data_IF_273817597208
#
_entry.id   IF_273817597208
#
_cell.length_a   1.000
_cell.length_b   1.000
_cell.length_c   1.000
_cell.angle_alpha   90.00
_cell.angle_beta   90.00
_cell.angle_gamma   90.00
#
_symmetry.space_group_name_H-M   'P 1'
#
loop_
_entity.id
_entity.type
_entity.pdbx_description
1 polymer ?
#
# COMPACT_ATOMS: atom_id res chain seq x y z
N UNK A 1 -4.96 -48.38 -55.89
CA UNK A 1 -5.12 -48.30 -54.91
C UNK A 1 -4.34 -48.59 -53.72
N UNK A 2 -3.34 -47.75 -53.05
CA UNK A 2 -2.58 -47.57 -52.06
C UNK A 2 -2.14 -46.27 -51.49
N UNK A 3 -2.96 -45.54 -51.07
CA UNK A 3 -2.01 -44.25 -49.75
C UNK A 3 -1.52 -44.94 -48.90
N UNK A 4 -0.61 -44.20 -48.45
CA UNK A 4 -0.69 -43.91 -46.62
C UNK A 4 0.84 -44.10 -46.28
N UNK A 5 1.61 -43.39 -45.77
CA UNK A 5 1.35 -41.68 -45.26
C UNK A 5 2.61 -41.38 -44.62
N UNK A 6 3.32 -40.44 -45.59
CA UNK A 6 4.60 -39.66 -44.46
C UNK A 6 4.28 -38.49 -43.98
N UNK A 7 3.86 -39.08 -42.45
CA UNK A 7 3.76 -38.21 -41.42
C UNK A 7 5.27 -37.55 -41.07
N UNK A 8 5.06 -36.02 -41.35
CA UNK A 8 6.08 -34.86 -41.06
C UNK A 8 5.84 -34.46 -39.55
N UNK A 9 6.33 -34.74 -38.57
CA UNK A 9 5.91 -33.69 -37.41
C UNK A 9 6.33 -32.65 -37.42
N UNK A 10 6.09 -31.41 -37.38
CA UNK A 10 6.38 -30.07 -37.36
C UNK A 10 6.58 -29.65 -35.81
N UNK A 11 7.67 -29.91 -35.12
CA UNK A 11 7.72 -29.17 -33.41
C UNK A 11 7.71 -28.04 -33.64
N UNK A 12 7.19 -27.21 -33.37
CA UNK A 12 7.03 -25.30 -33.25
C UNK A 12 7.44 -25.29 -31.54
N UNK A 13 8.86 -25.06 -31.48
CA UNK A 13 9.29 -24.53 -30.35
C UNK A 13 8.79 -23.22 -30.23
N UNK A 14 7.73 -22.84 -28.84
CA UNK A 14 7.56 -21.74 -28.37
C UNK A 14 8.29 -21.63 -27.42
N UNK A 15 9.59 -20.40 -28.08
CA UNK A 15 10.51 -19.84 -27.00
C UNK A 15 9.33 -18.67 -26.50
N UNK A 16 9.00 -19.02 -24.88
CA UNK A 16 8.71 -17.73 -24.30
C UNK A 16 9.70 -17.16 -23.75
N UNK A 17 9.95 -16.04 -24.69
CA UNK A 17 11.01 -15.46 -23.81
C UNK A 17 10.18 -14.98 -22.86
N UNK A 18 10.51 -15.13 -21.75
CA UNK A 18 10.32 -14.49 -20.27
C UNK A 18 10.59 -12.99 -19.89
N UNK A 19 10.27 -12.05 -20.94
CA UNK A 19 10.62 -10.56 -20.71
C UNK A 19 10.89 -10.20 -18.81
N UNK A 20 11.91 -10.05 -18.75
CA UNK A 20 12.17 -9.69 -17.25
C UNK A 20 11.91 -8.09 -18.00
N UNK A 21 10.90 -7.67 -17.35
CA UNK A 21 10.10 -6.16 -17.59
C UNK A 21 10.89 -5.60 -16.46
N UNK A 22 12.11 -4.24 -17.21
CA UNK A 22 12.26 -3.30 -16.43
C UNK A 22 11.73 -2.59 -15.95
N UNK A 23 11.72 -2.51 -14.38
CA UNK A 23 10.77 -1.76 -13.62
C UNK A 23 10.80 -0.29 -13.89
N UNK A 24 9.44 0.43 -15.06
CA UNK A 24 9.68 1.68 -15.11
C UNK A 24 9.85 2.99 -14.37
N UNK A 25 9.77 2.86 -12.61
CA UNK A 25 9.55 3.66 -11.84
C UNK A 25 10.48 3.19 -10.59
N UNK A 26 10.82 3.86 -10.35
CA UNK A 26 11.40 4.08 -8.71
C UNK A 26 10.56 4.40 -7.87
N UNK A 27 9.65 3.39 -6.95
CA UNK A 27 8.63 4.07 -6.24
C UNK A 27 9.58 3.90 -4.39
N UNK A 28 9.13 4.87 -4.27
CA UNK A 28 9.34 5.26 -2.61
C UNK A 28 8.16 5.64 -2.00
N UNK A 29 7.67 5.14 -0.58
CA UNK A 29 6.67 5.87 0.44
C UNK A 29 7.19 6.12 1.41
N UNK A 30 7.73 7.00 1.91
CA UNK A 30 7.92 7.42 3.39
C UNK A 30 6.83 8.24 4.32
N UNK A 31 6.86 7.57 5.47
CA UNK A 31 5.83 7.67 6.01
C UNK A 31 5.65 9.08 6.76
N UNK A 32 5.10 9.99 6.93
CA UNK A 32 5.41 11.21 7.53
C UNK A 32 4.09 11.69 8.90
N UNK A 33 4.81 11.98 10.05
CA UNK A 33 3.71 12.46 11.26
C UNK A 33 3.64 14.31 11.07
N UNK A 34 2.42 13.83 10.65
CA UNK A 34 1.67 15.41 11.08
C UNK A 34 1.04 16.14 12.31
N UNK A 35 1.09 15.19 12.93
CA UNK A 35 0.14 15.68 14.28
C UNK A 35 0.53 14.24 15.36
N UNK A 36 0.17 15.40 16.44
CA UNK A 36 0.23 14.28 17.47
C UNK A 36 -0.48 14.96 19.21
N UNK A 37 -1.89 14.57 19.14
CA UNK A 37 -2.42 15.36 20.92
C UNK A 37 -3.00 14.15 21.38
N UNK A 38 -2.77 14.64 23.00
CA UNK A 38 -3.11 13.62 23.82
C UNK A 38 -3.85 14.25 25.00
N UNK A 39 -5.02 13.58 25.00
CA UNK A 39 -5.99 14.09 26.27
C UNK A 39 -6.09 13.50 26.91
N UNK A 40 -7.64 13.43 27.88
CA UNK A 40 -8.54 12.18 28.82
C UNK A 40 -9.69 11.96 28.08
N UNK A 41 -9.76 10.62 27.34
CA UNK A 41 -11.05 10.42 27.08
C UNK A 41 -12.38 9.95 28.36
N UNK A 42 -12.16 9.22 29.38
CA UNK A 42 -12.79 9.03 30.42
C UNK A 42 -11.90 9.18 31.57
N UNK A 43 -12.01 9.27 33.14
CA UNK A 43 -11.17 9.75 33.83
C UNK A 43 -9.75 9.06 33.81
N UNK A 44 -9.61 7.81 33.92
CA UNK A 44 -8.62 6.98 34.19
C UNK A 44 -7.99 6.26 32.53
N UNK A 45 -8.57 6.90 31.81
CA UNK A 45 -7.97 6.74 30.21
C UNK A 45 -7.03 7.71 29.54
N UNK A 46 -5.99 7.86 29.09
CA UNK A 46 -5.09 8.57 28.47
C UNK A 46 -5.52 8.12 26.68
N UNK A 47 -6.06 8.71 25.88
CA UNK A 47 -5.70 9.00 24.42
C UNK A 47 -4.74 10.01 23.85
N UNK A 48 -4.49 9.15 23.05
CA UNK A 48 -2.86 9.86 22.12
C UNK A 48 -3.41 9.41 20.63
N UNK A 49 -3.89 10.63 19.72
CA UNK A 49 -3.79 10.47 18.78
C UNK A 49 -3.02 11.25 17.93
N UNK A 50 -2.44 10.49 16.44
CA UNK A 50 -1.71 10.84 16.01
C UNK A 50 -2.05 10.44 14.44
N UNK A 51 -1.81 12.07 13.70
CA UNK A 51 -2.62 12.23 12.42
C UNK A 51 -0.70 12.02 11.61
N UNK A 52 -1.53 10.91 10.26
CA UNK A 52 0.01 10.26 9.78
C UNK A 52 -0.42 10.80 8.42
N UNK A 53 0.48 10.41 7.68
CA UNK A 53 0.28 10.43 5.99
C UNK A 53 1.18 9.31 5.36
N UNK A 54 1.91 9.45 4.41
CA UNK A 54 2.66 8.83 3.00
C UNK A 54 2.45 9.90 2.12
N UNK A 55 3.90 10.36 2.27
CA UNK A 55 4.41 10.94 1.12
C UNK A 55 5.07 10.01 -0.05
N UNK A 56 4.65 9.73 -1.47
CA UNK A 56 5.27 9.03 -2.11
C UNK A 56 5.97 9.78 -3.29
N UNK A 57 6.98 9.11 -3.29
CA UNK A 57 7.76 9.78 -4.73
C UNK A 57 8.16 8.46 -6.00
N UNK A 58 7.34 9.03 -7.14
CA UNK A 58 6.98 8.33 -8.09
C UNK A 58 8.56 8.80 -8.99
N UNK A 59 9.50 7.92 -9.40
CA UNK A 59 10.92 8.75 -10.55
C UNK A 59 10.79 7.46 -11.53
N UNK A 60 10.39 8.11 -12.75
CA UNK A 60 10.53 8.22 -14.03
C UNK A 60 11.78 7.02 -13.96
N UNK A 61 12.24 5.78 -14.87
CA UNK A 61 13.59 5.63 -15.60
C UNK A 61 13.69 5.59 -16.92
N UNK A 62 12.47 6.21 -17.77
CA UNK A 62 12.38 6.32 -19.01
C UNK A 62 13.22 7.63 -19.65
N UNK A 63 13.80 7.29 -20.74
CA UNK A 63 14.51 8.60 -21.30
C UNK A 63 13.63 9.57 -21.78
N UNK A 64 12.49 9.08 -21.66
CA UNK A 64 11.38 9.99 -22.91
C UNK A 64 10.44 9.97 -21.94
N UNK A 65 9.71 11.61 -21.98
CA UNK A 65 8.64 11.64 -21.15
C UNK A 65 7.51 10.58 -21.28
N UNK A 66 6.68 10.75 -20.09
CA UNK A 66 5.19 9.61 -20.25
C UNK A 66 4.19 10.67 -20.11
N UNK A 67 3.68 9.99 -20.73
CA UNK A 67 1.89 11.21 -20.69
C UNK A 67 1.08 10.13 -20.40
N UNK A 68 -0.14 11.21 -18.90
CA UNK A 68 -0.86 10.81 -18.52
C UNK A 68 -0.69 9.08 -17.37
N UNK A 69 0.08 9.52 -17.08
CA UNK A 69 0.76 8.71 -15.30
C UNK A 69 -0.55 8.81 -14.40
N UNK A 70 -0.75 7.97 -13.85
CA UNK A 70 -2.01 7.55 -12.82
C UNK A 70 -1.54 6.87 -12.04
N UNK A 71 -1.05 7.66 -10.45
CA UNK A 71 -0.48 7.09 -9.53
C UNK A 71 -1.49 6.53 -8.56
N UNK A 72 -1.80 5.43 -7.82
CA UNK A 72 -3.30 4.73 -7.48
C UNK A 72 -2.56 4.39 -6.34
N UNK A 73 -2.86 4.44 -4.86
CA UNK A 73 -2.64 4.13 -3.78
C UNK A 73 -3.69 4.02 -2.96
N UNK A 74 -3.24 2.65 -1.63
CA UNK A 74 -4.16 2.23 -0.61
C UNK A 74 -3.03 1.49 0.64
N UNK A 75 -3.22 2.82 1.56
CA UNK A 75 -3.05 2.52 2.56
C UNK A 75 -3.89 1.41 3.60
N UNK A 76 -3.40 0.77 4.76
CA UNK A 76 -3.58 0.08 5.37
C UNK A 76 -2.58 0.25 6.75
N UNK A 77 -4.03 0.14 7.53
CA UNK A 77 -3.89 0.07 8.76
C UNK A 77 -4.39 -0.60 9.68
N UNK A 78 -4.34 -0.96 11.04
CA UNK A 78 -5.12 -1.76 11.81
C UNK A 78 -5.81 -1.30 13.24
N UNK A 79 -7.27 -0.72 12.87
CA UNK A 79 -8.02 -0.27 14.01
C UNK A 79 -8.38 -1.22 15.39
N UNK A 80 -7.45 -0.63 16.71
CA UNK A 80 -7.47 -1.93 17.83
C UNK A 80 -8.43 -1.09 18.91
N UNK A 81 -9.41 -1.58 19.12
CA UNK A 81 -10.66 -1.53 19.92
C UNK A 81 -10.04 -1.70 21.40
N UNK A 82 -10.45 -0.74 21.95
CA UNK A 82 -10.10 -0.56 23.99
C UNK A 82 -10.56 -2.11 24.64
N UNK A 83 -9.38 -2.11 25.03
CA UNK A 83 -9.96 -3.68 25.64
C UNK A 83 -9.65 -4.83 24.98
N UNK A 84 -9.33 -4.70 23.82
CA UNK A 84 -9.08 -5.78 22.60
C UNK A 84 -8.19 -6.55 22.90
N UNK A 85 -7.64 -8.07 22.78
CA UNK A 85 -7.01 -8.99 22.63
C UNK A 85 -7.10 -9.09 20.76
N UNK A 86 -5.62 -9.12 20.54
CA UNK A 86 -5.29 -9.35 18.88
C UNK A 86 -5.04 -7.91 18.05
N UNK A 87 -4.99 -8.08 16.84
CA UNK A 87 -4.21 -7.52 15.88
C UNK A 87 -4.85 -6.47 15.65
N UNK A 88 -6.25 -6.18 15.80
CA UNK A 88 -6.87 -5.33 15.02
C UNK A 88 -7.83 -5.41 14.09
N UNK A 89 -9.12 -4.83 13.74
CA UNK A 89 -9.43 -4.91 11.95
C UNK A 89 -8.64 -4.29 11.42
N UNK A 90 -8.12 -5.07 9.94
CA UNK A 90 -7.69 -4.26 9.09
C UNK A 90 -8.72 -2.67 8.52
N UNK A 91 -8.44 -2.62 7.88
CA UNK A 91 -8.83 -1.17 7.31
C UNK A 91 -7.75 -0.52 6.18
N UNK A 92 -8.38 0.14 5.75
CA UNK A 92 -7.50 0.85 4.62
C UNK A 92 -8.56 2.25 3.84
N UNK A 93 -7.53 3.21 3.37
CA UNK A 93 -7.95 4.41 3.02
C UNK A 93 -7.43 3.99 1.32
N UNK A 94 -8.22 5.18 0.40
CA UNK A 94 -7.36 4.76 -0.97
C UNK A 94 -7.31 6.34 -1.77
N UNK A 95 -6.32 6.50 -2.65
CA UNK A 95 -6.55 7.55 -3.53
C UNK A 95 -5.87 7.10 -4.49
N UNK A 96 -5.73 8.56 -5.21
CA UNK A 96 -5.01 8.35 -6.71
C UNK A 96 -4.91 10.03 -7.28
N UNK A 97 -4.00 10.12 -7.99
CA UNK A 97 -3.33 11.84 -8.51
C UNK A 97 -3.29 10.96 -9.67
N UNK A 98 -3.35 11.95 -10.91
CA UNK A 98 -2.76 12.19 -12.13
C UNK A 98 -1.89 13.06 -12.48
N UNK A 99 -0.49 12.69 -13.21
CA UNK A 99 0.75 13.68 -14.10
C UNK A 99 0.16 13.73 -15.70
N UNK A 100 -0.46 14.56 -16.07
CA UNK A 100 -0.53 14.39 -17.34
C UNK A 100 0.28 14.56 -18.05
N UNK A 101 1.69 15.42 -17.84
CA UNK A 101 3.11 14.69 -18.34
C UNK A 101 4.02 14.88 -17.29
N UNK A 102 5.09 13.65 -17.41
CA UNK A 102 6.51 13.37 -16.31
C UNK A 102 7.54 13.44 -16.91
N UNK A 103 8.65 14.08 -16.87
CA UNK A 103 9.45 13.97 -17.86
C UNK A 103 10.36 13.20 -17.67
N UNK A 104 11.15 13.00 -18.32
CA UNK A 104 12.45 11.68 -18.55
C UNK A 104 13.10 12.09 -17.32
N UNK A 105 13.15 10.66 -17.32
CA UNK A 105 13.86 10.58 -15.53
C UNK A 105 13.42 11.78 -14.58
N UNK A 106 12.06 12.18 -14.61
CA UNK A 106 11.62 12.99 -13.51
C UNK A 106 10.90 12.18 -12.64
N UNK A 107 11.02 12.71 -11.25
CA UNK A 107 10.12 12.24 -9.98
C UNK A 107 9.11 13.26 -9.95
N UNK A 108 7.65 12.42 -9.83
CA UNK A 108 6.57 13.10 -9.29
C UNK A 108 6.27 12.83 -7.98
N UNK A 109 6.13 13.83 -7.04
CA UNK A 109 5.52 13.32 -5.59
C UNK A 109 3.83 13.73 -5.19
N UNK A 110 3.27 13.09 -4.54
CA UNK A 110 2.13 12.92 -4.28
C UNK A 110 2.06 12.72 -2.32
N UNK A 111 0.68 13.48 -1.82
CA UNK A 111 0.77 12.93 -0.62
C UNK A 111 -0.64 11.84 -0.22
N UNK A 112 -0.73 11.25 0.26
CA UNK A 112 -2.22 10.52 0.72
C UNK A 112 -2.76 11.44 1.36
N UNK A 113 -3.83 11.35 1.68
CA UNK A 113 -4.90 12.15 2.52
C UNK A 113 -4.01 11.51 4.16
N UNK A 114 -4.12 12.54 4.66
CA UNK A 114 -4.11 11.92 6.74
C UNK A 114 -5.36 11.11 6.76
N UNK A 115 -4.32 10.00 7.85
CA UNK A 115 -5.26 9.55 8.31
C UNK A 115 -4.55 9.35 9.74
N UNK A 116 -5.72 8.41 10.79
CA UNK A 116 -5.39 8.63 12.52
C UNK A 116 -5.20 7.50 12.97
N UNK A 117 -4.10 7.60 13.78
CA UNK A 117 -4.04 6.65 15.23
C UNK A 117 -4.08 6.75 16.16
N UNK A 118 -4.85 6.02 16.65
CA UNK A 118 -5.18 6.18 18.36
C UNK A 118 -4.47 4.87 18.99
N UNK A 119 -3.97 5.59 20.13
CA UNK A 119 -4.04 4.53 21.48
C UNK A 119 -4.46 5.31 22.29
N UNK A 120 -5.04 4.01 23.50
CA UNK A 120 -5.69 4.62 24.66
C UNK A 120 -4.85 3.48 25.37
N UNK A 121 -5.15 4.20 27.03
CA UNK A 121 -4.05 3.41 27.59
C UNK A 121 -4.80 3.54 29.42
N UNK A 122 -4.85 2.76 29.80
CA UNK A 122 -5.53 2.94 31.36
C UNK A 122 -4.38 3.13 32.26
N UNK A 123 -4.80 4.47 33.59
CA UNK A 123 -3.37 5.03 34.29
C UNK A 123 -3.22 3.77 35.04
N UNK A 124 -2.43 3.82 36.00
CA UNK A 124 -1.70 2.75 36.46
C UNK A 124 -2.99 2.27 37.73
N UNK A 125 -2.75 1.14 37.86
CA UNK A 125 -3.93 0.39 38.73
C UNK A 125 -4.82 0.44 37.76
N UNK A 126 -5.56 0.89 37.16
CA UNK A 126 -6.50 0.60 36.38
C UNK A 126 -6.35 -0.87 35.74
N UNK A 127 -7.20 -2.05 35.43
CA UNK A 127 -7.58 -2.96 34.69
C UNK A 127 -9.17 -3.18 34.39
N UNK A 128 -9.42 -3.68 33.21
CA UNK A 128 -10.40 -4.78 32.87
C UNK A 128 -10.91 -5.59 33.67
N UNK A 129 -12.50 -5.23 33.93
CA UNK A 129 -12.66 -6.30 34.79
C UNK A 129 -12.89 -8.11 33.92
N UNK A 130 -12.81 -7.73 32.62
CA UNK A 130 -12.60 -8.99 31.75
C UNK A 130 -11.12 -9.33 32.12
N UNK A 131 -10.18 -8.97 32.46
CA UNK A 131 -8.28 -8.97 32.40
C UNK A 131 -7.92 -8.35 31.36
N UNK A 132 -8.29 -7.78 30.08
CA UNK A 132 -7.94 -7.36 28.86
C UNK A 132 -7.05 -6.35 29.53
N UNK A 133 -6.13 -6.41 28.31
CA UNK A 133 -4.82 -5.60 28.44
C UNK A 133 -4.93 -4.02 28.39
N UNK A 134 -4.40 -3.60 29.56
CA UNK A 134 -4.50 -1.89 29.50
C UNK A 134 -4.21 -0.83 28.48
N UNK A 135 -3.85 -0.92 27.53
CA UNK A 135 -3.88 -0.50 26.31
C UNK A 135 -4.29 -1.13 25.04
N UNK A 136 -4.56 -0.24 23.86
CA UNK A 136 -4.86 -0.73 22.73
C UNK A 136 -3.77 0.06 21.57
N UNK A 137 -3.78 0.28 20.81
CA UNK A 137 -3.31 0.75 19.88
C UNK A 137 -3.19 0.45 18.08
N UNK A 138 -3.72 1.60 17.35
CA UNK A 138 -3.79 1.27 16.00
C UNK A 138 -2.61 1.36 15.58
N UNK A 139 -2.06 0.74 14.22
CA UNK A 139 -0.83 -0.01 13.86
C UNK A 139 -1.02 0.35 12.69
N UNK A 140 -0.07 1.47 12.00
CA UNK A 140 -0.07 1.25 10.15
C UNK A 140 0.82 -0.53 9.88
N UNK A 141 -0.30 -0.86 8.75
CA UNK A 141 -0.11 -1.82 8.13
C UNK A 141 0.68 -1.92 7.11
N UNK A 142 1.02 -1.06 5.93
CA UNK A 142 1.65 -0.76 5.08
C UNK A 142 0.87 0.44 3.97
N UNK A 143 1.49 0.59 2.57
CA UNK A 143 0.44 0.62 1.59
C UNK A 143 1.23 0.15 0.70
N UNK A 144 0.14 0.07 -0.67
CA UNK A 144 0.27 -0.64 -1.67
C UNK A 144 -0.03 0.96 -2.76
N UNK A 145 0.94 0.76 -3.73
CA UNK A 145 0.86 1.84 -4.69
C UNK A 145 1.20 1.18 -5.97
N UNK A 146 0.44 1.74 -7.16
CA UNK A 146 -0.01 1.38 -8.55
C UNK A 146 0.44 2.37 -9.13
N UNK A 147 0.94 2.14 -10.05
CA UNK A 147 1.47 3.25 -11.65
C UNK A 147 0.41 2.61 -12.66
N UNK A 148 0.03 3.76 -13.34
CA UNK A 148 -0.86 3.01 -14.75
C UNK A 148 0.02 4.41 -15.90
N UNK A 149 0.02 3.84 -17.38
CA UNK A 149 0.69 4.96 -17.99
C UNK A 149 -0.93 4.48 -18.98
N UNK A 150 -1.27 5.78 -19.71
CA UNK A 150 -2.32 5.57 -20.52
C UNK A 150 -3.53 4.61 -20.29
N UNK A 151 -3.83 4.74 -18.59
CA UNK A 151 -4.51 3.56 -18.24
C UNK A 151 -4.31 2.05 -18.05
N UNK A 152 -3.06 1.69 -18.45
CA UNK A 152 -2.35 0.06 -18.43
C UNK A 152 -1.35 0.40 -17.06
N UNK A 153 -1.72 -0.40 -16.41
CA UNK A 153 -0.72 -1.15 -15.32
C UNK A 153 0.55 -1.24 -15.80
N UNK A 154 1.37 -0.40 -15.03
CA UNK A 154 2.63 -0.24 -15.70
C UNK A 154 3.82 -1.18 -14.33
N UNK A 155 3.98 -1.02 -12.78
CA UNK A 155 4.16 -0.86 -12.12
C UNK A 155 3.43 -1.13 -10.82
N UNK A 156 3.75 -1.98 -9.69
CA UNK A 156 3.41 -1.86 -8.38
C UNK A 156 4.43 -2.23 -7.50
N UNK A 157 4.13 -1.46 -6.23
CA UNK A 157 5.26 -1.42 -4.92
C UNK A 157 4.13 -1.67 -3.50
N UNK A 158 4.93 -2.34 -3.11
CA UNK A 158 4.40 -3.03 -1.48
C UNK A 158 5.19 -2.53 -1.02
N UNK A 159 4.95 -2.18 0.29
CA UNK A 159 5.49 -1.65 1.68
C UNK A 159 4.27 -1.91 3.19
N UNK A 160 4.96 -3.39 3.73
CA UNK A 160 5.59 -4.02 3.45
C UNK A 160 5.11 -4.97 2.26
N UNK A 161 5.74 -5.87 1.49
CA UNK A 161 5.60 -6.77 0.66
C UNK A 161 4.57 -8.09 0.75
N UNK A 162 4.41 -8.41 1.92
CA UNK A 162 3.57 -9.06 2.56
C UNK A 162 1.95 -8.77 2.45
N UNK A 163 1.92 -7.44 2.26
CA UNK A 163 0.21 -6.84 2.13
C UNK A 163 -0.89 -7.63 0.98
N UNK A 164 -0.20 -7.20 0.28
CA UNK A 164 -0.78 -8.08 -1.42
C UNK A 164 -0.56 -9.73 -1.19
N UNK A 165 -0.79 -10.38 -0.22
CA UNK A 165 -1.20 -11.85 0.38
C UNK A 165 -2.00 -11.37 1.34
N UNK A 166 -2.41 -10.63 2.01
CA UNK A 166 -3.52 -10.27 3.06
C UNK A 166 -4.63 -9.57 2.51
N UNK A 167 -4.71 -8.30 1.40
CA UNK A 167 -5.44 -7.97 0.74
C UNK A 167 -5.24 -8.05 -0.20
N UNK A 168 -6.99 -7.90 -1.00
CA UNK A 168 -6.77 -7.59 -2.74
C UNK A 168 -6.41 -6.14 -3.46
N UNK A 169 -6.44 -5.85 -4.30
CA UNK A 169 -6.22 -4.42 -4.69
C UNK A 169 -7.83 -4.17 -5.47
N UNK A 170 -8.25 -2.95 -4.36
CA UNK A 170 -9.62 -2.69 -5.32
C UNK A 170 -9.71 -1.27 -5.40
N UNK A 171 -10.13 -1.21 -7.04
CA UNK A 171 -10.52 0.17 -7.50
C UNK A 171 -11.44 1.10 -7.11
#
# INVERSE_FOLDING_TARGET
MKLSLSVLVLLVLATFASQAALQDFDITATREKMGQERGRADGNTTVTTKEIRYRIEVKSRSFKALENVEVKYRVFYKDQEAGATGDGVLRSQNGSEKFPLVGAQATVTLSTKPFQLTTEQLDGNWYYDSGSGNKSSDRVAGIWVRVYINGQLSQEFCNPSTISRKADWKD
#
